data_IF_531382030766
#
_entry.id   IF_531382030766
#
_cell.length_a   1.000
_cell.length_b   1.000
_cell.length_c   1.000
_cell.angle_alpha   90.00
_cell.angle_beta   90.00
_cell.angle_gamma   90.00
#
_symmetry.space_group_name_H-M   'P 1'
#
loop_
_entity.id
_entity.type
_entity.pdbx_description
1 polymer ?
#
# COMPACT_ATOMS: atom_id res chain seq x y z
N UNK A 1 13.02 -4.27 -26.13
CA UNK A 1 14.61 -4.18 -25.17
C UNK A 1 14.87 -5.46 -24.21
N UNK A 2 15.79 -5.72 -24.06
CA UNK A 2 15.90 -6.63 -23.19
C UNK A 2 16.12 -5.81 -21.99
N UNK A 3 15.25 -7.47 -21.05
CA UNK A 3 15.09 -6.23 -19.51
C UNK A 3 16.63 -6.19 -18.83
N UNK A 4 17.47 -6.01 -19.09
CA UNK A 4 18.57 -6.15 -18.51
C UNK A 4 19.07 -5.81 -17.11
N UNK A 5 17.94 -5.01 -16.39
CA UNK A 5 17.61 -4.87 -15.30
C UNK A 5 16.72 -5.57 -14.77
N UNK A 6 17.15 -7.13 -13.79
CA UNK A 6 16.54 -7.58 -12.97
C UNK A 6 16.79 -7.38 -11.65
N UNK A 7 15.48 -7.42 -10.84
CA UNK A 7 16.05 -7.43 -9.12
C UNK A 7 15.77 -8.94 -8.77
N UNK A 8 16.54 -9.63 -8.29
CA UNK A 8 16.11 -10.76 -7.37
C UNK A 8 15.14 -10.09 -6.25
N UNK A 9 13.86 -11.00 -6.18
CA UNK A 9 12.92 -11.19 -4.98
C UNK A 9 13.58 -12.04 -3.70
N UNK A 10 12.99 -12.03 -3.04
CA UNK A 10 13.11 -12.80 -1.53
C UNK A 10 12.94 -13.90 -2.00
N UNK A 11 11.64 -14.69 -2.76
CA UNK A 11 10.91 -15.88 -3.07
C UNK A 11 9.98 -15.47 -4.42
N UNK A 12 9.22 -16.36 -4.74
CA UNK A 12 7.98 -15.94 -5.94
C UNK A 12 6.70 -16.02 -4.85
N UNK A 13 5.78 -16.27 -5.55
CA UNK A 13 4.31 -16.72 -4.64
C UNK A 13 4.35 -17.38 -3.00
N UNK A 14 5.19 -17.62 -3.30
CA UNK A 14 5.73 -19.29 -2.73
C UNK A 14 7.03 -19.65 -2.25
N UNK A 15 7.27 -19.75 -0.93
CA UNK A 15 8.55 -19.62 -0.14
C UNK A 15 9.64 -20.63 -1.37
N UNK A 16 8.87 -21.73 -2.10
CA UNK A 16 9.78 -22.62 -2.59
C UNK A 16 10.39 -22.17 -3.91
N UNK A 17 9.22 -20.99 -4.29
CA UNK A 17 9.83 -20.60 -5.98
C UNK A 17 10.47 -19.42 -5.90
N UNK A 18 11.13 -18.83 -7.07
CA UNK A 18 11.97 -18.22 -7.07
C UNK A 18 11.62 -16.91 -7.72
N UNK A 19 11.59 -15.76 -7.48
CA UNK A 19 11.06 -14.51 -7.88
C UNK A 19 12.01 -13.49 -8.79
N UNK A 20 11.38 -12.88 -9.24
CA UNK A 20 12.61 -12.01 -10.20
C UNK A 20 11.49 -10.82 -10.68
N UNK A 21 11.50 -9.58 -10.24
CA UNK A 21 11.34 -8.20 -10.94
C UNK A 21 12.11 -7.72 -12.06
N UNK A 22 11.48 -7.09 -13.07
CA UNK A 22 11.84 -6.65 -13.82
C UNK A 22 11.62 -5.10 -14.42
N UNK A 23 12.15 -4.17 -14.30
CA UNK A 23 11.89 -3.14 -14.30
C UNK A 23 12.64 -2.10 -13.57
N UNK A 24 11.91 -0.44 -13.54
CA UNK A 24 12.48 0.49 -12.69
C UNK A 24 11.88 0.82 -11.40
N UNK A 25 11.74 0.03 -9.88
CA UNK A 25 10.90 0.49 -8.75
C UNK A 25 10.75 2.02 -8.26
N UNK A 26 11.87 1.83 -8.05
CA UNK A 26 12.70 3.49 -7.87
C UNK A 26 12.08 4.82 -8.96
N UNK A 27 11.75 4.39 -9.86
CA UNK A 27 10.87 5.50 -10.77
C UNK A 27 9.80 5.95 -10.82
N UNK A 28 8.92 4.64 -9.55
CA UNK A 28 7.51 4.92 -9.87
C UNK A 28 7.27 4.96 -8.57
N UNK A 29 8.22 4.55 -7.02
CA UNK A 29 7.93 4.48 -5.91
C UNK A 29 9.12 5.13 -5.06
N UNK A 30 9.09 5.73 -4.79
CA UNK A 30 9.93 5.84 -2.83
C UNK A 30 9.69 5.41 -1.63
N UNK A 31 10.54 3.79 -1.66
CA UNK A 31 10.52 3.53 -0.83
C UNK A 31 11.12 4.24 0.77
N UNK A 32 10.55 4.74 1.40
CA UNK A 32 10.93 5.73 2.51
C UNK A 32 11.09 4.99 3.78
N UNK A 33 9.98 4.07 4.14
CA UNK A 33 10.36 2.44 5.38
C UNK A 33 10.29 1.25 4.89
N UNK A 34 10.44 0.27 6.03
CA UNK A 34 10.11 -0.91 6.08
C UNK A 34 10.82 -1.87 5.36
N UNK A 35 10.72 -3.14 5.06
CA UNK A 35 11.59 -4.36 4.69
C UNK A 35 11.16 -4.38 2.98
N UNK A 36 12.47 -4.97 2.27
CA UNK A 36 12.56 -5.14 1.17
C UNK A 36 10.87 -5.72 0.54
N UNK A 37 9.93 -4.70 -0.32
CA UNK A 37 9.18 -5.64 -1.34
C UNK A 37 9.14 -6.91 -1.66
N UNK A 38 8.31 -7.72 -1.22
CA UNK A 38 7.80 -9.28 -1.86
C UNK A 38 7.03 -9.15 -3.26
N UNK A 39 7.25 -10.43 -3.72
CA UNK A 39 6.60 -10.76 -4.67
C UNK A 39 4.98 -10.61 -5.07
N UNK A 40 4.03 -11.38 -3.84
CA UNK A 40 2.90 -10.85 -3.28
C UNK A 40 2.49 -9.25 -3.28
N UNK A 41 3.78 -8.45 -2.34
CA UNK A 41 3.34 -6.79 -2.92
C UNK A 41 3.58 -6.25 -3.58
N UNK A 42 4.12 -6.78 -4.81
CA UNK A 42 4.27 -5.76 -6.06
C UNK A 42 2.79 -6.14 -6.68
N UNK A 43 2.19 -7.78 -6.64
CA UNK A 43 0.73 -7.69 -7.30
C UNK A 43 -0.45 -6.79 -6.71
N UNK A 44 0.18 -6.91 -5.24
CA UNK A 44 -1.18 -6.18 -4.27
C UNK A 44 -1.07 -4.45 -4.46
N UNK A 45 0.32 -3.81 -4.63
CA UNK A 45 0.70 -2.67 -4.94
C UNK A 45 0.24 -2.18 -6.25
N UNK A 46 0.39 -3.14 -7.85
CA UNK A 46 -0.22 -3.27 -8.99
C UNK A 46 -2.08 -2.77 -8.43
N UNK A 47 -2.34 -3.59 -8.18
CA UNK A 47 -3.74 -3.63 -8.23
C UNK A 47 -4.31 -2.52 -7.47
N UNK A 48 -3.87 -1.95 -5.99
CA UNK A 48 -3.73 -1.00 -5.50
C UNK A 48 -3.90 0.49 -6.18
N UNK A 49 -2.87 0.43 -7.15
CA UNK A 49 -2.14 1.69 -8.24
C UNK A 49 -3.35 2.10 -8.93
N UNK A 50 -3.48 0.25 -9.71
CA UNK A 50 -4.79 0.47 -10.69
C UNK A 50 -6.12 1.13 -10.16
N UNK A 51 -6.76 0.33 -9.20
CA UNK A 51 -8.15 0.64 -8.32
C UNK A 51 -8.35 2.15 -8.01
N UNK A 52 -6.92 3.01 -7.26
CA UNK A 52 -6.96 4.22 -6.99
C UNK A 52 -7.35 5.81 -7.90
N UNK A 53 -6.38 4.98 -8.83
CA UNK A 53 -6.41 5.88 -10.06
C UNK A 53 -7.84 5.92 -10.58
N UNK A 54 -9.10 5.17 -10.44
CA UNK A 54 -10.35 5.65 -10.83
C UNK A 54 -11.39 6.87 -10.19
N UNK A 55 -10.38 7.10 -9.15
CA UNK A 55 -11.14 8.28 -8.22
C UNK A 55 -10.33 9.89 -8.03
N UNK A 56 -11.14 10.60 -8.21
CA UNK A 56 -10.66 12.01 -7.86
C UNK A 56 -10.94 12.49 -6.68
N UNK A 57 -11.68 11.85 -6.05
CA UNK A 57 -12.47 12.30 -4.58
C UNK A 57 -11.16 11.63 -3.85
N UNK A 58 -11.22 12.44 -2.36
CA UNK A 58 -10.13 11.92 -1.44
C UNK A 58 -10.73 10.22 -1.09
N UNK A 59 -9.87 9.09 -1.30
CA UNK A 59 -10.20 7.57 -1.17
C UNK A 59 -9.18 7.22 -0.54
N UNK A 60 -9.59 5.98 -0.01
CA UNK A 60 -8.59 4.81 0.85
C UNK A 60 -9.56 3.87 0.24
N UNK A 61 -8.34 2.90 0.26
CA UNK A 61 -8.69 1.70 -0.09
C UNK A 61 -7.46 0.43 0.59
N UNK A 62 -8.36 -0.29 0.72
CA UNK A 62 -7.38 -1.62 1.05
C UNK A 62 -7.55 -3.19 0.57
N UNK A 63 -6.31 -3.48 0.26
CA UNK A 63 -6.02 -4.76 -0.66
C UNK A 63 -5.39 -5.90 0.17
N UNK A 64 -5.41 -7.21 0.11
CA UNK A 64 -5.17 -8.58 0.21
C UNK A 64 -5.89 -9.25 -1.01
N UNK A 65 -4.18 -10.40 -1.39
CA UNK A 65 -4.23 -10.93 -2.19
C UNK A 65 -5.36 -10.69 -3.60
N UNK A 66 -5.05 -9.33 -4.07
CA UNK A 66 -5.01 -8.59 -4.88
C UNK A 66 -7.00 -8.19 -5.29
N UNK A 67 -7.55 -8.27 -4.06
CA UNK A 67 -8.90 -8.38 -3.83
C UNK A 67 -9.25 -7.25 -2.43
N UNK A 68 -9.66 -5.79 -3.15
CA UNK A 68 -10.16 -5.23 -2.20
C UNK A 68 -11.09 -5.56 -1.31
N UNK A 69 -10.63 -5.57 -0.12
CA UNK A 69 -11.39 -5.55 1.24
C UNK A 69 -12.41 -4.59 1.67
N UNK A 70 -11.79 -3.51 1.43
CA UNK A 70 -12.16 -1.53 2.22
C UNK A 70 -12.11 -0.74 1.17
N UNK A 71 -12.98 -0.13 0.45
CA UNK A 71 -13.27 0.85 0.00
C UNK A 71 -13.76 2.10 0.41
N UNK A 72 -13.22 3.64 0.32
CA UNK A 72 -14.38 4.36 0.88
C UNK A 72 -13.57 6.10 0.54
N UNK A 73 -14.66 6.95 -0.22
CA UNK A 73 -14.42 8.21 -0.86
C UNK A 73 -15.06 8.72 0.79
N UNK A 74 -13.91 10.14 0.91
CA UNK A 74 -14.57 10.74 2.50
C UNK A 74 -14.15 12.26 1.79
N UNK A 75 -14.39 13.02 2.53
CA UNK A 75 -13.87 14.75 3.15
C UNK A 75 -12.50 14.82 2.90
N UNK A 76 -11.78 13.66 3.90
CA UNK A 76 -10.76 13.21 4.64
C UNK A 76 -10.22 11.91 5.15
N UNK A 77 -8.57 11.82 4.45
CA UNK A 77 -7.98 10.52 4.55
C UNK A 77 -8.65 9.73 5.75
N UNK A 78 -8.83 10.66 7.08
CA UNK A 78 -9.08 9.69 8.44
C UNK A 78 -10.15 8.84 8.21
N UNK A 79 -11.22 10.08 7.53
CA UNK A 79 -12.96 9.24 7.36
C UNK A 79 -12.79 8.86 6.91
N UNK A 80 -12.06 8.80 5.33
CA UNK A 80 -12.22 7.18 4.45
C UNK A 80 -11.63 6.05 5.01
N UNK A 81 -10.29 6.02 5.78
CA UNK A 81 -9.73 5.20 6.08
C UNK A 81 -10.71 4.33 7.36
N UNK A 82 -11.27 5.06 8.19
CA UNK A 82 -12.62 4.30 9.06
C UNK A 82 -13.59 3.82 8.56
N UNK A 83 -13.84 4.38 7.17
CA UNK A 83 -15.20 3.53 6.26
C UNK A 83 -14.59 2.46 5.91
N UNK A 84 -13.53 2.52 4.87
CA UNK A 84 -12.55 1.35 4.26
C UNK A 84 -12.29 0.39 5.31
N UNK A 85 -11.83 0.57 6.60
CA UNK A 85 -11.52 -0.39 7.13
C UNK A 85 -12.84 -1.14 8.08
N UNK A 86 -14.06 -0.27 8.24
CA UNK A 86 -15.50 -0.97 8.31
C UNK A 86 -15.53 -1.66 7.38
N UNK A 87 -15.52 -1.59 5.96
CA UNK A 87 -15.79 -3.02 4.84
C UNK A 87 -15.60 -4.64 5.41
N UNK A 88 -14.54 -4.86 6.04
CA UNK A 88 -13.90 -6.22 6.26
C UNK A 88 -12.46 -5.98 6.86
N UNK A 89 -12.73 -5.11 7.99
CA UNK A 89 -11.58 -5.05 9.30
C UNK A 89 -10.61 -6.50 9.56
N UNK A 90 -11.70 -7.92 9.60
CA UNK A 90 -10.47 -8.82 9.54
C UNK A 90 -9.33 -9.05 8.47
N UNK A 91 -10.05 -8.49 6.99
CA UNK A 91 -9.25 -9.00 6.00
C UNK A 91 -8.15 -8.10 6.07
N UNK A 92 -8.70 -6.71 6.57
CA UNK A 92 -8.05 -5.20 6.26
C UNK A 92 -6.34 -6.33 7.10
N UNK A 93 -6.30 -6.52 8.31
CA UNK A 93 -5.19 -7.17 9.11
C UNK A 93 -3.83 -7.63 7.57
N UNK A 94 -2.58 -7.06 7.76
CA UNK A 94 -1.72 -7.44 7.07
C UNK A 94 -1.95 -7.16 5.69
N UNK A 95 -2.65 -5.99 5.24
CA UNK A 95 -3.09 -5.74 3.69
C UNK A 95 -2.23 -4.97 3.49
N UNK A 96 -2.65 -4.57 1.99
CA UNK A 96 -2.14 -3.38 1.15
C UNK A 96 -2.69 -2.07 1.16
N UNK A 97 -2.46 -0.79 1.36
CA UNK A 97 -2.81 -0.20 1.81
C UNK A 97 -2.67 1.19 0.99
N UNK A 98 -3.71 2.03 0.01
CA UNK A 98 -3.60 3.27 -0.45
C UNK A 98 -4.48 4.54 0.04
N UNK A 99 -3.55 5.49 -0.67
CA UNK A 99 -4.58 6.18 -0.86
C UNK A 99 -4.58 7.41 -2.08
N UNK A 100 -5.11 8.34 -2.39
CA UNK A 100 -4.98 9.35 -3.66
C UNK A 100 -4.51 10.80 -2.55
N UNK A 101 -4.81 10.71 -1.34
CA UNK A 101 -4.23 12.41 -1.05
C UNK A 101 -3.01 12.01 0.09
N UNK A 102 -2.70 12.84 1.05
CA UNK A 102 -1.54 13.16 1.83
C UNK A 102 -1.78 12.57 3.13
N UNK A 103 -1.59 11.45 3.94
CA UNK A 103 -1.60 11.36 5.22
C UNK A 103 -0.87 12.01 6.08
N UNK A 104 -1.74 12.62 7.04
CA UNK A 104 -1.63 13.34 8.07
C UNK A 104 -1.45 12.56 9.40
N UNK A 105 -0.79 13.30 10.46
CA UNK A 105 -0.73 12.79 12.06
C UNK A 105 -1.58 11.95 12.22
N UNK A 106 -3.25 12.33 12.45
CA UNK A 106 -4.48 11.87 12.54
C UNK A 106 -4.75 10.56 12.17
N UNK A 107 -4.73 10.46 10.76
CA UNK A 107 -4.98 9.35 10.08
C UNK A 107 -3.52 8.34 10.38
N UNK A 108 -2.19 8.86 10.27
CA UNK A 108 -1.22 7.63 10.61
C UNK A 108 -1.44 7.57 11.94
N UNK A 109 -2.14 7.85 13.22
CA UNK A 109 -2.04 7.13 14.10
C UNK A 109 -3.29 6.26 14.62
N UNK A 110 -4.61 6.22 13.66
CA UNK A 110 -5.73 5.63 13.23
C UNK A 110 -4.83 4.56 12.67
N UNK A 111 -3.99 4.59 11.53
CA UNK A 111 -3.91 3.40 10.55
C UNK A 111 -2.83 2.77 11.53
N UNK A 112 -1.87 3.06 12.03
CA UNK A 112 -0.77 2.73 13.37
C UNK A 112 -1.39 1.16 13.82
N UNK A 113 -2.93 1.62 14.45
CA UNK A 113 -3.61 0.36 15.50
C UNK A 113 -3.37 -1.10 14.84
N UNK A 114 -3.42 -0.88 13.52
CA UNK A 114 -3.23 -2.65 12.87
C UNK A 114 -2.20 -2.80 12.13
N UNK A 115 -1.99 -4.15 12.33
CA UNK A 115 -0.85 -4.28 11.15
C UNK A 115 -1.36 -4.04 9.88
N UNK A 116 -0.38 -3.70 9.02
CA UNK A 116 -0.44 -3.93 7.50
C UNK A 116 0.51 -4.04 7.13
N UNK A 117 1.12 -4.47 5.56
CA UNK A 117 2.77 -4.95 4.91
C UNK A 117 3.12 -3.45 3.93
N UNK A 118 1.95 -3.01 3.30
CA UNK A 118 2.75 -1.98 2.48
C UNK A 118 1.13 -0.67 2.59
N UNK A 119 1.98 0.60 2.88
CA UNK A 119 1.27 1.41 3.15
C UNK A 119 1.63 2.62 1.98
N UNK A 120 0.53 3.17 1.16
CA UNK A 120 1.22 4.18 -0.51
C UNK A 120 0.42 5.06 -0.37
N UNK A 121 0.74 6.40 -0.49
CA UNK A 121 0.54 7.68 -0.59
C UNK A 121 1.29 8.51 -1.33
N UNK A 122 0.64 9.30 -1.94
CA UNK A 122 1.33 10.82 -3.13
C UNK A 122 2.32 11.62 -1.94
N UNK A 123 2.08 11.86 -0.35
CA UNK A 123 2.99 12.28 0.27
C UNK A 123 2.27 11.97 1.65
N UNK A 124 3.16 12.30 3.05
CA UNK A 124 2.91 12.38 3.97
C UNK A 124 3.45 13.75 5.33
N UNK A 125 2.74 14.23 6.18
CA UNK A 125 2.99 14.69 6.68
C UNK A 125 4.86 13.96 7.71
N UNK A 126 5.08 15.11 7.73
CA UNK A 126 6.53 15.13 8.35
C UNK A 126 6.60 13.99 10.02
N UNK A 127 5.03 13.81 10.86
CA UNK A 127 4.80 13.69 11.90
C UNK A 127 4.60 12.45 11.61
N UNK A 128 3.31 11.88 10.58
CA UNK A 128 2.68 11.04 10.15
C UNK A 128 3.82 9.75 10.15
N UNK A 129 5.27 10.40 9.52
CA UNK A 129 6.26 9.45 8.96
C UNK A 129 6.78 9.16 10.21
N UNK A 130 6.68 10.11 11.40
CA UNK A 130 7.42 9.43 12.41
C UNK A 130 6.43 8.37 13.59
N UNK A 131 5.58 8.15 12.94
CA UNK A 131 4.47 7.62 13.54
C UNK A 131 4.29 6.07 12.31
N UNK A 132 4.53 6.53 11.27
CA UNK A 132 4.64 5.52 10.56
C UNK A 132 6.09 4.57 10.46
N UNK A 133 6.92 4.87 10.84
CA UNK A 133 8.16 4.74 10.74
C UNK A 133 8.65 4.16 12.06
N UNK A 134 8.05 3.53 13.05
CA UNK A 134 8.36 2.84 13.82
C UNK A 134 8.22 1.77 14.36
#
# INVERSE_FOLDING_TARGET
QSANNQKMLRYGENPHQKGYFYGNLDAMFDQIHGKEISYNNLLDINAAVELIDEFDDVTFAILKHNNACGLASRPTVLEAWKDALAGDPVSAFGGVLITNAVIDKAAAEEINKIFFEVIIAPDYDVDALEILGQ
#
